data_IF_770821434230
#
_entry.id   IF_770821434230
#
_cell.length_a   1.000
_cell.length_b   1.000
_cell.length_c   1.000
_cell.angle_alpha   90.00
_cell.angle_beta   90.00
_cell.angle_gamma   90.00
#
_symmetry.space_group_name_H-M   'P 1'
#
loop_
_entity.id
_entity.type
_entity.pdbx_description
1 polymer ?
#
# COMPACT_ATOMS: atom_id res chain seq x y z
N UNK A 1 19.49 1.74 33.45
CA UNK A 1 18.31 2.47 34.97
C UNK A 1 17.50 3.17 33.99
N UNK A 2 18.11 4.27 33.54
CA UNK A 2 16.79 5.06 32.49
C UNK A 2 16.06 4.79 31.73
N UNK A 3 16.50 3.71 30.66
CA UNK A 3 15.76 2.68 29.62
C UNK A 3 14.88 2.36 30.10
N UNK A 4 14.87 1.46 31.35
CA UNK A 4 14.11 0.53 31.87
C UNK A 4 12.69 1.66 32.56
N UNK A 5 13.22 2.46 33.00
CA UNK A 5 11.70 3.58 33.82
C UNK A 5 11.03 3.82 32.77
N UNK A 6 11.94 4.76 31.41
CA UNK A 6 11.00 5.15 30.35
C UNK A 6 10.00 4.54 29.96
N UNK A 7 10.74 3.40 29.27
CA UNK A 7 9.98 1.73 28.96
C UNK A 7 8.65 1.29 29.90
N UNK A 8 9.15 1.15 31.42
CA UNK A 8 7.96 1.15 32.30
C UNK A 8 6.87 1.84 32.49
N UNK A 9 6.88 3.33 32.28
CA UNK A 9 6.09 3.94 32.35
C UNK A 9 5.10 4.22 31.41
N UNK A 10 5.82 4.16 30.13
CA UNK A 10 5.55 3.77 28.66
C UNK A 10 4.38 2.63 28.54
N UNK A 11 4.49 1.35 29.23
CA UNK A 11 4.05 0.39 29.35
C UNK A 11 2.53 -0.03 30.26
N UNK A 12 2.97 1.13 31.03
CA UNK A 12 1.46 1.56 32.40
C UNK A 12 0.46 2.45 31.90
N UNK A 13 1.54 3.27 30.94
CA UNK A 13 0.42 4.30 29.91
C UNK A 13 -0.10 3.75 29.00
N UNK A 14 0.26 2.92 27.81
CA UNK A 14 -0.25 2.01 27.35
C UNK A 14 -1.43 1.42 27.69
N UNK A 15 -1.39 0.11 28.78
CA UNK A 15 -1.67 -0.25 29.42
C UNK A 15 -3.23 0.75 30.14
N UNK A 16 -3.29 1.73 30.41
CA UNK A 16 -4.02 2.69 30.78
C UNK A 16 -5.05 2.73 29.66
N UNK A 17 -4.17 3.54 28.57
CA UNK A 17 -5.04 3.99 27.39
C UNK A 17 -5.72 2.66 26.61
N UNK A 18 -5.04 1.79 26.64
CA UNK A 18 -5.84 0.63 26.09
C UNK A 18 -6.76 0.31 26.88
N UNK A 19 -7.00 0.23 28.30
CA UNK A 19 -8.01 -0.09 29.18
C UNK A 19 -9.35 0.81 28.46
N UNK A 20 -8.69 1.93 28.24
CA UNK A 20 -9.53 3.59 27.92
C UNK A 20 -10.01 3.20 26.67
N UNK A 21 -9.07 2.78 25.65
CA UNK A 21 -9.70 2.83 24.31
C UNK A 21 -10.33 1.04 23.97
N UNK A 22 -10.42 0.56 25.18
CA UNK A 22 -11.66 -0.58 24.62
C UNK A 22 -12.92 0.20 24.87
N UNK A 23 -13.09 1.53 25.04
CA UNK A 23 -14.00 1.89 24.54
C UNK A 23 -14.18 2.52 22.90
N UNK A 24 -13.45 2.69 22.27
CA UNK A 24 -13.18 3.41 21.46
C UNK A 24 -12.57 2.45 20.36
N UNK A 25 -13.21 1.56 19.61
CA UNK A 25 -13.24 0.65 18.45
C UNK A 25 -11.69 0.93 17.86
N UNK A 26 -10.86 0.16 17.32
CA UNK A 26 -9.83 0.65 16.18
C UNK A 26 -10.50 1.19 15.11
N UNK A 27 -9.69 2.39 14.63
CA UNK A 27 -10.21 2.71 13.25
C UNK A 27 -9.75 2.26 12.19
N UNK A 28 -10.17 0.88 12.01
CA UNK A 28 -10.03 -0.53 10.84
C UNK A 28 -10.91 0.71 9.84
N UNK A 29 -10.12 0.44 8.39
CA UNK A 29 -10.53 1.32 7.87
C UNK A 29 -11.26 -0.22 7.06
N UNK A 30 -12.20 0.22 5.74
CA UNK A 30 -13.04 -0.89 5.21
C UNK A 30 -12.21 -1.21 4.22
N UNK A 31 -12.16 -2.77 3.36
CA UNK A 31 -11.57 -2.99 2.46
C UNK A 31 -11.23 -2.38 0.90
N UNK A 32 -12.19 -1.42 0.59
CA UNK A 32 -11.90 -0.37 -0.22
C UNK A 32 -10.77 0.57 -0.44
N UNK A 33 -11.20 1.14 0.57
CA UNK A 33 -10.43 2.31 1.29
C UNK A 33 -8.91 2.05 1.48
N UNK A 34 -8.86 0.96 1.70
CA UNK A 34 -7.25 0.11 2.08
C UNK A 34 -6.56 -0.45 0.90
N UNK A 35 -7.30 -1.07 -0.20
CA UNK A 35 -6.28 -1.32 -1.42
C UNK A 35 -6.67 0.38 -2.48
N UNK A 36 -7.32 0.56 -2.52
CA UNK A 36 -7.65 1.69 -3.31
C UNK A 36 -6.14 2.92 -2.40
N UNK A 37 -5.87 2.92 -1.38
CA UNK A 37 -4.54 3.57 -0.45
C UNK A 37 -3.50 3.21 -0.56
N UNK A 38 -3.39 1.83 -0.70
CA UNK A 38 -2.44 0.40 -1.30
C UNK A 38 -2.05 0.46 -2.56
N UNK A 39 -2.70 0.61 -3.44
CA UNK A 39 -2.59 0.77 -4.79
C UNK A 39 -2.15 1.48 -5.44
N UNK A 40 -2.95 2.81 -4.71
CA UNK A 40 -2.64 4.06 -5.68
C UNK A 40 -1.90 5.29 -4.32
N UNK A 41 -0.97 5.01 -4.07
CA UNK A 41 -0.47 6.08 -3.17
C UNK A 41 0.30 7.31 -4.15
N UNK A 42 -0.88 8.43 -3.84
CA UNK A 42 0.14 9.82 -4.01
C UNK A 42 -0.51 9.68 -5.91
N UNK A 43 -1.60 11.17 -5.72
CA UNK A 43 -1.57 11.83 -6.78
C UNK A 43 -2.60 11.02 -8.45
N UNK A 44 -3.02 9.74 -8.56
CA UNK A 44 -3.51 9.24 -8.96
C UNK A 44 -4.79 9.20 -9.24
N UNK A 45 -5.91 10.42 -8.81
CA UNK A 45 -7.13 10.43 -9.03
C UNK A 45 -7.47 9.43 -10.99
N UNK A 46 -7.99 8.30 -10.11
CA UNK A 46 -8.37 7.48 -11.48
C UNK A 46 -9.95 8.15 -12.21
N UNK A 47 -9.60 9.15 -13.64
CA UNK A 47 -10.41 9.68 -13.72
C UNK A 47 -10.54 9.21 -14.63
N UNK A 48 -11.80 7.94 -14.43
CA UNK A 48 -12.59 7.04 -14.95
C UNK A 48 -13.29 7.52 -16.24
N UNK A 49 -13.69 9.07 -16.18
CA UNK A 49 -14.76 9.47 -16.89
C UNK A 49 -14.87 11.12 -17.51
N UNK A 50 -13.48 11.61 -18.21
CA UNK A 50 -13.26 12.80 -18.87
C UNK A 50 -13.55 12.43 -20.69
N UNK A 51 -14.95 11.84 -20.79
CA UNK A 51 -15.42 11.63 -21.90
C UNK A 51 -15.53 12.89 -22.31
N UNK A 52 -14.56 13.49 -23.63
CA UNK A 52 -15.34 15.08 -24.35
C UNK A 52 -16.58 14.99 -23.99
N UNK A 53 -17.03 16.49 -24.42
CA UNK A 53 -18.67 16.66 -24.17
C UNK A 53 -18.62 16.67 -25.71
N UNK A 54 -19.59 15.48 -25.86
CA UNK A 54 -19.91 14.94 -27.31
C UNK A 54 -21.40 15.25 -27.38
N UNK A 55 -22.26 14.98 -28.58
CA UNK A 55 -23.52 15.05 -28.87
C UNK A 55 -24.24 14.10 -27.81
N UNK A 56 -24.96 14.25 -26.95
CA UNK A 56 -26.28 12.60 -26.86
C UNK A 56 -26.49 11.47 -27.48
N UNK A 57 -26.56 11.63 -28.80
CA UNK A 57 -26.64 10.57 -29.65
C UNK A 57 -25.28 9.37 -29.84
N UNK A 58 -24.27 10.57 -30.13
CA UNK A 58 -23.11 9.64 -30.55
C UNK A 58 -22.69 9.36 -29.32
N UNK A 59 -22.57 9.95 -27.97
CA UNK A 59 -22.39 9.31 -26.70
C UNK A 59 -22.92 8.01 -26.34
N UNK A 60 -24.25 7.51 -26.69
CA UNK A 60 -25.15 6.39 -26.48
C UNK A 60 -24.19 5.10 -27.39
N UNK A 61 -24.04 5.80 -28.98
CA UNK A 61 -23.48 4.88 -29.40
C UNK A 61 -22.18 4.54 -28.86
N UNK A 62 -21.37 5.30 -28.94
CA UNK A 62 -20.17 5.22 -28.31
C UNK A 62 -20.16 4.11 -26.95
N UNK A 63 -20.51 4.59 -26.24
CA UNK A 63 -20.88 3.88 -24.76
C UNK A 63 -20.89 2.68 -25.24
N UNK A 64 -22.32 2.23 -26.41
CA UNK A 64 -22.73 0.67 -26.70
C UNK A 64 -21.36 0.00 -27.01
N UNK A 65 -20.47 0.74 -28.54
CA UNK A 65 -18.99 -0.11 -28.54
C UNK A 65 -18.49 0.28 -27.55
N UNK A 66 -18.05 0.46 -26.37
CA UNK A 66 -17.26 0.35 -25.76
C UNK A 66 -17.44 -0.59 -24.42
N UNK A 67 -18.83 -0.69 -24.27
CA UNK A 67 -19.26 -2.09 -23.28
C UNK A 67 -19.05 -3.26 -24.33
N UNK A 68 -19.45 -3.23 -25.32
CA UNK A 68 -18.89 -4.51 -26.25
C UNK A 68 -17.33 -5.10 -26.32
N UNK A 69 -16.93 -3.35 -26.45
CA UNK A 69 -15.11 -3.97 -26.72
C UNK A 69 -14.38 -4.35 -25.00
N UNK A 70 -15.33 -3.57 -24.49
CA UNK A 70 -14.67 -4.46 -23.28
C UNK A 70 -14.71 -5.63 -22.88
N UNK A 71 -16.21 -6.30 -22.90
CA UNK A 71 -16.74 -7.07 -22.83
C UNK A 71 -16.03 -8.45 -23.79
N UNK A 72 -15.15 -8.12 -24.91
CA UNK A 72 -14.35 -9.06 -25.49
C UNK A 72 -12.96 -8.22 -25.23
N UNK A 73 -12.28 -7.73 -24.32
CA UNK A 73 -11.43 -7.40 -23.29
C UNK A 73 -11.64 -8.83 -22.46
N UNK A 74 -12.79 -8.38 -21.77
CA UNK A 74 -12.86 -9.41 -20.21
C UNK A 74 -12.53 -11.24 -21.02
N UNK A 75 -13.31 -11.18 -22.21
CA UNK A 75 -12.91 -12.86 -22.48
C UNK A 75 -11.27 -12.68 -22.68
N UNK A 76 -10.46 -11.90 -22.98
CA UNK A 76 -9.36 -11.83 -23.80
C UNK A 76 -8.14 -11.95 -22.09
N UNK A 77 -9.08 -10.98 -21.29
CA UNK A 77 -7.81 -11.06 -20.04
C UNK A 77 -8.54 -12.51 -19.20
N UNK A 78 -9.42 -13.29 -19.49
CA UNK A 78 -9.60 -14.55 -18.87
C UNK A 78 -8.69 -15.73 -19.46
N UNK A 79 -8.04 -15.66 -20.64
CA UNK A 79 -7.46 -16.48 -21.32
C UNK A 79 -5.78 -15.74 -21.03
N UNK A 80 -5.36 -16.91 -20.04
CA UNK A 80 -3.87 -16.95 -19.25
C UNK A 80 -2.76 -16.52 -20.20
N UNK A 81 -2.79 -17.18 -21.63
CA UNK A 81 -1.43 -16.91 -22.24
C UNK A 81 -1.53 -15.68 -23.09
N UNK A 82 -2.31 -14.64 -23.01
CA UNK A 82 -2.73 -13.11 -23.42
C UNK A 82 -2.42 -12.93 -22.70
N UNK A 83 -3.00 -12.86 -21.64
CA UNK A 83 -2.12 -12.05 -20.29
C UNK A 83 -1.03 -12.42 -19.55
N UNK A 84 -0.38 -13.10 -19.66
CA UNK A 84 0.63 -13.67 -19.35
C UNK A 84 1.87 -12.47 -20.55
N UNK A 85 1.66 -12.60 -21.83
CA UNK A 85 2.21 -11.80 -22.60
C UNK A 85 2.16 -10.67 -23.13
N UNK A 86 1.04 -10.07 -22.80
CA UNK A 86 0.72 -8.95 -22.70
C UNK A 86 1.48 -8.35 -21.66
N UNK A 87 1.69 -8.92 -20.20
CA UNK A 87 2.39 -8.17 -19.11
C UNK A 87 3.90 -8.63 -19.38
N UNK A 88 4.55 -9.58 -20.31
CA UNK A 88 6.10 -9.59 -20.68
C UNK A 88 6.38 -8.29 -21.70
N UNK A 89 5.46 -8.55 -22.70
CA UNK A 89 5.52 -7.17 -23.32
C UNK A 89 5.79 -5.86 -22.41
N UNK A 90 5.02 -5.34 -21.84
CA UNK A 90 4.99 -4.32 -21.11
C UNK A 90 5.94 -4.02 -20.36
N UNK A 91 6.39 -5.22 -19.19
CA UNK A 91 8.06 -5.41 -18.23
C UNK A 91 8.94 -5.23 -19.32
N UNK A 92 9.15 -6.02 -20.54
CA UNK A 92 10.58 -5.72 -20.91
C UNK A 92 10.71 -4.64 -21.98
N UNK A 93 9.84 -3.49 -21.86
CA UNK A 93 9.39 -2.39 -23.11
C UNK A 93 10.06 -1.33 -22.17
N UNK A 94 11.23 -0.63 -22.62
CA UNK A 94 12.34 -0.08 -22.16
C UNK A 94 11.91 1.46 -21.74
N UNK A 95 10.74 1.73 -22.73
CA UNK A 95 9.90 3.10 -23.00
C UNK A 95 8.91 3.07 -21.85
N UNK A 96 8.80 2.52 -20.50
CA UNK A 96 7.32 2.43 -19.85
C UNK A 96 8.52 2.50 -18.71
N UNK A 97 8.38 3.69 -17.95
CA UNK A 97 9.35 3.67 -16.42
C UNK A 97 8.81 2.70 -15.48
N UNK A 98 9.14 2.98 -14.32
CA UNK A 98 8.98 2.17 -13.29
C UNK A 98 7.64 2.49 -12.47
N UNK A 99 7.11 3.68 -12.58
CA UNK A 99 6.16 4.13 -12.13
C UNK A 99 4.84 3.46 -13.02
N UNK A 100 5.03 3.26 -14.25
CA UNK A 100 4.35 2.99 -15.38
C UNK A 100 3.47 1.88 -14.78
N UNK A 101 4.92 1.11 -14.50
CA UNK A 101 4.76 -0.57 -14.47
C UNK A 101 4.00 -0.92 -13.41
N UNK A 102 3.73 0.51 -12.39
CA UNK A 102 3.38 -0.18 -10.78
C UNK A 102 2.39 0.56 -11.29
N UNK A 103 2.03 1.01 -11.67
CA UNK A 103 0.34 1.87 -12.16
C UNK A 103 -0.21 0.91 -12.78
N UNK A 104 -0.17 0.16 -13.98
CA UNK A 104 -0.23 -0.96 -14.44
C UNK A 104 -0.47 -2.01 -13.64
N UNK A 105 0.93 -2.78 -12.98
CA UNK A 105 0.38 -3.80 -11.97
C UNK A 105 -0.84 -3.56 -10.83
N UNK A 106 -0.84 -2.41 -10.29
CA UNK A 106 -2.37 -1.84 -9.56
C UNK A 106 -3.68 -1.96 -10.34
N UNK A 107 -3.92 -1.26 -11.37
CA UNK A 107 -4.82 -1.82 -12.38
C UNK A 107 -4.79 -3.20 -12.56
N UNK A 108 -3.86 -3.95 -13.00
CA UNK A 108 -4.01 -5.35 -13.16
C UNK A 108 -4.40 -6.12 -12.07
N UNK A 109 -3.91 -5.87 -10.64
CA UNK A 109 -4.65 -6.72 -9.12
C UNK A 109 -6.26 -6.16 -9.48
N UNK A 110 -6.79 -4.76 -9.46
CA UNK A 110 -8.26 -4.25 -9.59
C UNK A 110 -8.71 -5.49 -10.14
N UNK A 111 -8.20 -5.45 -11.57
CA UNK A 111 -9.02 -6.23 -12.64
C UNK A 111 -8.81 -7.96 -11.97
N UNK A 112 -8.22 -8.35 -11.52
CA UNK A 112 -7.88 -9.50 -11.36
C UNK A 112 -8.94 -9.76 -9.58
N UNK A 113 -8.94 -8.66 -8.79
CA UNK A 113 -9.53 -9.20 -7.23
C UNK A 113 -10.77 -9.75 -7.04
N UNK A 114 -11.87 -9.39 -8.20
CA UNK A 114 -12.64 -10.85 -8.28
C UNK A 114 -12.44 -12.12 -8.13
N UNK A 115 -11.20 -12.74 -8.56
CA UNK A 115 -11.12 -14.27 -8.76
C UNK A 115 -9.30 -13.71 -8.50
N UNK A 116 -9.13 -14.26 -7.07
CA UNK A 116 -7.95 -13.90 -6.56
C UNK A 116 -7.48 -15.51 -7.08
N UNK A 117 -8.12 -16.64 -7.21
CA UNK A 117 -7.49 -18.00 -7.33
C UNK A 117 -6.86 -17.71 -9.16
N UNK A 118 -7.30 -16.72 -10.05
CA UNK A 118 -7.09 -16.87 -11.48
C UNK A 118 -6.03 -16.22 -11.12
N UNK A 119 -5.86 -15.02 -10.49
CA UNK A 119 -4.66 -14.11 -10.24
C UNK A 119 -3.29 -14.48 -9.73
N UNK A 120 -3.69 -15.86 -8.95
CA UNK A 120 -2.60 -16.22 -7.69
C UNK A 120 -1.87 -17.72 -9.41
N UNK A 121 -2.62 -17.77 -10.23
CA UNK A 121 -2.41 -18.77 -11.27
C UNK A 121 -1.34 -18.08 -12.10
N UNK A 122 -1.79 -16.56 -12.37
CA UNK A 122 -1.27 -15.76 -13.51
C UNK A 122 0.48 -15.41 -13.02
N UNK A 123 0.72 -15.18 -11.33
CA UNK A 123 1.16 -14.70 -10.55
C UNK A 123 2.81 -15.89 -10.62
N UNK A 124 2.26 -17.45 -10.14
CA UNK A 124 2.99 -18.55 -10.56
C UNK A 124 3.70 -18.54 -11.55
N UNK A 125 2.76 -18.38 -12.80
CA UNK A 125 3.61 -18.35 -14.33
C UNK A 125 4.87 -17.04 -14.22
N UNK A 126 4.30 -15.93 -14.14
CA UNK A 126 5.36 -14.55 -14.23
C UNK A 126 6.63 -15.19 -13.27
N UNK A 127 6.42 -15.39 -11.80
CA UNK A 127 7.13 -15.97 -11.14
C UNK A 127 8.21 -16.65 -11.36
N UNK A 128 7.51 -18.10 -12.35
CA UNK A 128 8.55 -18.87 -12.51
C UNK A 128 9.42 -18.20 -13.86
N UNK A 129 8.61 -17.76 -15.00
CA UNK A 129 9.38 -16.80 -15.72
C UNK A 129 10.47 -15.88 -15.43
N UNK A 130 10.42 -15.13 -14.09
CA UNK A 130 11.38 -14.21 -13.69
C UNK A 130 12.86 -14.76 -12.82
N UNK A 131 12.03 -15.90 -12.49
CA UNK A 131 13.23 -17.26 -11.98
C UNK A 131 14.33 -17.49 -13.15
N UNK A 132 13.23 -17.84 -14.08
CA UNK A 132 14.17 -18.68 -15.20
C UNK A 132 15.25 -17.62 -16.00
N UNK A 133 14.18 -16.53 -16.06
CA UNK A 133 14.95 -14.91 -17.18
C UNK A 133 16.24 -14.84 -16.04
N UNK A 134 15.87 -14.81 -14.87
CA UNK A 134 16.95 -14.34 -13.55
C UNK A 134 18.19 -14.93 -13.85
N UNK A 135 17.88 -16.21 -13.36
CA UNK A 135 19.06 -17.24 -13.49
C UNK A 135 19.61 -17.84 -14.88
N UNK A 136 19.03 -17.76 -16.22
CA UNK A 136 19.38 -18.06 -17.02
C UNK A 136 20.20 -17.11 -17.98
N UNK A 137 19.20 -16.05 -18.24
CA UNK A 137 19.67 -15.04 -19.57
C UNK A 137 20.22 -13.99 -18.79
N UNK A 138 19.82 -13.95 -17.21
CA UNK A 138 20.94 -12.43 -16.53
C UNK A 138 22.01 -12.90 -15.92
N UNK A 139 22.34 -13.82 -15.49
CA UNK A 139 22.97 -14.69 -14.67
C UNK A 139 23.28 -13.96 -13.85
N UNK A 140 22.00 -13.72 -13.06
CA UNK A 140 22.22 -12.77 -11.91
C UNK A 140 22.23 -13.25 -10.60
N UNK A 141 22.61 -12.83 -9.29
CA UNK A 141 22.53 -13.59 -7.92
C UNK A 141 20.94 -14.32 -7.34
N UNK A 142 20.56 -15.00 -7.36
CA UNK A 142 19.38 -15.64 -7.10
C UNK A 142 18.76 -15.07 -5.35
N UNK A 143 19.70 -14.60 -4.73
CA UNK A 143 19.57 -13.53 -3.81
C UNK A 143 19.42 -12.08 -3.71
N UNK A 144 19.32 -11.37 -5.32
CA UNK A 144 18.95 -10.40 -5.66
C UNK A 144 17.39 -10.59 -6.56
N UNK A 145 16.46 -11.95 -6.34
CA UNK A 145 15.72 -12.28 -7.03
C UNK A 145 14.97 -10.60 -6.05
N UNK A 146 13.48 -10.84 -7.03
CA UNK A 146 12.70 -9.90 -5.71
C UNK A 146 13.09 -8.37 -5.35
N UNK A 147 14.19 -7.97 -5.91
CA UNK A 147 14.84 -6.70 -5.47
C UNK A 147 14.96 -5.83 -7.12
N UNK A 148 13.94 -5.90 -7.83
CA UNK A 148 13.66 -5.26 -9.18
C UNK A 148 12.38 -4.92 -8.83
N UNK A 149 11.59 -3.84 -9.72
CA UNK A 149 10.65 -3.15 -9.65
C UNK A 149 10.12 -3.76 -11.06
N UNK A 150 9.93 -5.04 -11.34
CA UNK A 150 9.43 -5.72 -12.09
C UNK A 150 7.80 -5.89 -12.02
N UNK A 151 6.84 -5.56 -13.51
CA UNK A 151 5.37 -6.00 -12.94
C UNK A 151 5.16 -6.93 -11.90
N UNK A 152 5.64 -7.90 -12.50
CA UNK A 152 5.45 -9.41 -11.52
C UNK A 152 5.76 -9.01 -10.12
N UNK A 153 7.23 -8.61 -9.76
CA UNK A 153 6.93 -7.85 -8.39
C UNK A 153 6.02 -7.69 -7.46
N UNK A 154 5.55 -5.99 -8.11
CA UNK A 154 4.89 -4.78 -7.86
C UNK A 154 3.64 -6.03 -7.54
N UNK A 155 3.01 -6.51 -9.05
CA UNK A 155 1.44 -7.32 -8.23
C UNK A 155 1.79 -8.71 -7.16
N UNK A 156 2.85 -9.31 -7.01
CA UNK A 156 3.01 -10.14 -5.92
C UNK A 156 2.85 -9.67 -4.73
N UNK A 157 3.19 -7.90 -4.58
CA UNK A 157 3.34 -7.18 -3.41
C UNK A 157 2.00 -6.75 -3.58
N UNK A 158 1.03 -6.29 -4.65
CA UNK A 158 -0.51 -5.94 -4.63
C UNK A 158 -1.58 -7.19 -3.91
N UNK A 159 -0.91 -8.59 -4.60
CA UNK A 159 -1.71 -9.87 -3.85
C UNK A 159 -1.82 -10.16 -2.49
N UNK A 160 -0.27 -9.84 -1.76
CA UNK A 160 0.08 -10.20 -0.72
C UNK A 160 -0.98 -9.48 0.12
N UNK A 161 -1.20 -7.90 -0.25
CA UNK A 161 -1.97 -7.01 0.57
C UNK A 161 -2.89 -7.19 0.47
N UNK A 162 -3.93 -7.96 -0.23
CA UNK A 162 -4.86 -8.23 -0.69
C UNK A 162 -5.06 -8.95 0.11
N UNK A 163 -4.38 -10.47 -0.23
CA UNK A 163 -4.83 -11.41 0.76
C UNK A 163 -4.52 -11.47 2.27
N UNK A 164 -3.81 -10.29 2.75
CA UNK A 164 -3.22 -10.43 4.11
C UNK A 164 -4.74 -9.27 4.83
N UNK A 165 -5.41 -8.59 4.00
CA UNK A 165 -6.10 -7.27 5.20
C UNK A 165 -7.08 -8.16 5.78
N UNK A 166 -7.79 -9.52 5.88
CA UNK A 166 -8.06 -10.14 7.19
C UNK A 166 -7.52 -10.18 7.84
N UNK A 167 -6.31 -10.71 7.80
CA UNK A 167 -5.08 -11.24 8.54
C UNK A 167 -4.60 -9.69 9.20
N UNK A 168 -4.59 -9.05 9.04
CA UNK A 168 -4.26 -7.61 9.20
C UNK A 168 -5.63 -6.65 10.30
N UNK A 169 -6.72 -7.12 9.98
CA UNK A 169 -8.42 -6.98 10.54
C UNK A 169 -8.14 -7.45 12.17
N UNK A 170 -7.29 -8.09 12.40
CA UNK A 170 -7.20 -8.94 13.47
C UNK A 170 -5.74 -8.51 14.73
N UNK A 171 -5.31 -9.53 15.53
CA UNK A 171 -4.22 -9.39 16.45
C UNK A 171 -3.28 -8.17 15.80
N UNK A 172 -2.46 -8.80 14.97
CA UNK A 172 -1.33 -8.61 14.11
C UNK A 172 -2.25 -6.71 14.17
N UNK A 173 -3.25 -6.25 13.45
CA UNK A 173 -3.93 -4.49 13.39
C UNK A 173 -3.96 -3.94 14.37
N UNK A 174 -4.39 -4.75 15.67
CA UNK A 174 -4.16 -3.99 17.10
C UNK A 174 -2.96 -4.12 17.40
N UNK A 175 -1.88 -4.83 17.47
CA UNK A 175 -0.88 -4.44 17.94
C UNK A 175 -0.17 -3.31 16.61
N UNK A 176 -0.29 -2.97 16.13
CA UNK A 176 0.16 -2.34 14.99
C UNK A 176 -0.42 -0.85 15.60
N UNK A 177 -1.43 -0.95 15.56
CA UNK A 177 -2.58 0.16 16.48
C UNK A 177 -2.07 0.95 17.89
N UNK A 178 -1.54 -0.17 18.73
CA UNK A 178 -1.54 0.16 20.25
C UNK A 178 0.20 0.92 19.54
N UNK A 179 1.28 0.29 18.90
CA UNK A 179 2.39 0.94 18.77
C UNK A 179 2.42 1.87 18.14
N UNK A 180 1.62 2.53 17.51
CA UNK A 180 0.65 3.46 16.19
C UNK A 180 0.51 4.60 18.05
N UNK A 181 0.09 4.23 18.97
CA UNK A 181 -0.55 5.17 19.80
C UNK A 181 0.17 5.14 20.71
N UNK A 182 1.30 4.19 21.36
CA UNK A 182 1.98 4.50 22.21
C UNK A 182 3.18 5.36 21.60
N UNK A 183 3.52 5.70 20.17
CA UNK A 183 4.52 6.32 19.72
C UNK A 183 3.98 7.76 19.49
N UNK A 184 2.63 7.65 19.55
CA UNK A 184 2.25 9.21 19.66
C UNK A 184 2.06 10.23 20.51
N UNK A 185 1.32 8.89 21.81
CA UNK A 185 1.55 9.78 22.86
C UNK A 185 2.93 10.14 23.93
N UNK A 186 4.11 8.71 23.45
CA UNK A 186 5.57 9.24 24.01
C UNK A 186 5.95 10.36 23.25
N UNK A 187 5.33 11.03 21.79
CA UNK A 187 6.08 12.27 21.34
C UNK A 187 5.04 13.23 21.87
N UNK A 188 3.95 13.40 21.99
CA UNK A 188 3.28 14.12 22.70
C UNK A 188 3.27 14.99 24.46
N UNK A 189 4.31 13.74 24.73
CA UNK A 189 4.40 14.33 26.24
C UNK A 189 5.56 15.20 26.15
N UNK A 190 6.44 15.35 24.92
CA UNK A 190 7.43 17.19 25.16
C UNK A 190 7.12 18.06 24.17
N UNK A 191 8.13 18.98 24.11
CA UNK A 191 7.59 19.89 23.40
C UNK A 191 7.74 19.50 21.60
N UNK A 192 7.02 19.83 20.96
CA UNK A 192 6.78 19.58 19.10
C UNK A 192 6.76 21.13 18.79
N UNK A 193 8.14 21.19 17.86
CA UNK A 193 8.12 22.82 17.42
C UNK A 193 7.26 22.71 16.22
N UNK A 194 5.68 23.28 15.52
CA UNK A 194 4.88 23.23 14.70
C UNK A 194 5.61 23.80 13.76
N UNK A 195 6.70 24.27 13.49
CA UNK A 195 7.01 25.13 12.43
C UNK A 195 7.94 23.70 11.39
N UNK A 196 8.98 23.42 12.19
CA UNK A 196 10.21 22.34 11.51
C UNK A 196 9.69 21.01 11.95
N UNK A 197 8.25 20.68 13.14
CA UNK A 197 8.21 19.35 13.12
C UNK A 197 9.15 18.23 14.58
N UNK A 198 10.23 19.24 14.50
CA UNK A 198 11.25 18.52 15.86
C UNK A 198 10.50 18.16 16.88
N UNK A 199 10.87 16.96 17.49
CA UNK A 199 10.54 16.50 18.92
C UNK A 199 10.79 16.05 20.18
N UNK A 200 10.84 16.93 21.17
CA UNK A 200 11.80 16.18 22.13
C UNK A 200 11.95 14.69 22.29
N UNK A 201 10.74 14.06 21.96
CA UNK A 201 10.34 12.48 22.09
C UNK A 201 10.72 12.08 21.22
N UNK A 202 11.81 12.50 19.96
CA UNK A 202 11.72 11.67 18.45
C UNK A 202 12.34 10.59 18.85
N UNK A 203 11.89 9.34 18.08
CA UNK A 203 12.87 8.29 17.27
C UNK A 203 13.75 8.56 16.54
N UNK A 204 13.49 9.16 15.52
CA UNK A 204 14.67 10.33 15.05
C UNK A 204 15.53 11.21 15.36
N UNK A 205 16.95 10.51 15.33
CA UNK A 205 17.59 11.95 16.07
C UNK A 205 17.96 12.92 15.04
N UNK A 206 17.62 12.90 13.80
CA UNK A 206 17.66 14.51 12.92
C UNK A 206 16.02 15.19 13.08
N UNK A 207 15.34 14.61 13.79
CA UNK A 207 14.15 15.29 14.29
C UNK A 207 13.54 15.26 15.26
N UNK A 208 14.92 15.39 16.41
CA UNK A 208 15.12 15.42 18.05
C UNK A 208 15.21 17.15 18.51
N UNK A 209 14.17 17.57 19.02
CA UNK A 209 15.03 19.02 19.58
C UNK A 209 15.98 19.00 20.81
N UNK A 210 16.61 19.32 19.97
CA UNK A 210 18.15 19.88 20.77
C UNK A 210 18.05 20.86 22.38
N UNK A 211 17.24 21.76 21.27
CA UNK A 211 17.17 22.99 22.39
C UNK A 211 16.20 22.61 24.09
N UNK A 212 16.86 22.68 25.06
CA UNK A 212 16.42 22.70 26.30
C UNK A 212 15.38 23.99 26.42
N UNK A 213 14.24 24.06 26.34
CA UNK A 213 13.22 24.53 26.77
C UNK A 213 12.49 24.26 28.16
N UNK A 214 12.22 25.15 28.95
CA UNK A 214 11.80 24.65 30.52
C UNK A 214 10.34 25.08 30.04
N UNK A 215 9.42 23.48 30.00
CA UNK A 215 8.25 23.74 29.98
C UNK A 215 7.61 23.62 31.14
N UNK A 216 6.25 24.29 31.36
CA UNK A 216 5.55 24.08 32.55
C UNK A 216 4.03 23.51 32.23
N UNK A 217 3.85 22.10 32.73
CA UNK A 217 2.88 21.33 32.18
C UNK A 217 1.82 22.62 32.69
N UNK A 218 0.78 22.57 32.03
CA UNK A 218 -0.28 23.58 32.47
C UNK A 218 -1.31 22.36 32.40
N UNK A 219 -2.23 22.17 33.99
CA UNK A 219 -2.99 21.32 33.71
C UNK A 219 -4.65 22.22 33.81
N UNK A 220 -5.11 22.21 32.82
CA UNK A 220 -6.35 22.73 32.54
C UNK A 220 -7.07 21.74 33.17
N UNK A 221 -7.78 21.82 34.06
CA UNK A 221 -8.87 21.17 34.72
C UNK A 221 -9.98 21.44 33.97
#
# INVERSE_FOLDING_TARGET
MYVFLGFAELQVEIVDFVKAADTNTIPFTDFQTYVTKLLFSKNESIDFLSLPPTDPFEVNNKIEMFRKAMKIFQELFNNKEFLIELIRIFDQNSYIDTGEKSYFASLLMIALHKNLFYATEILKLLIDDLISTSVYTSNRNVKTLFRSTSICEKLLSHWLAVCMYNYLRGLPGEELYNLYSAIKIQINKGPIDAITGEAKYSLNQDNMLRTTLEVKVSNSG
#
